data_IF_902479131958
#
_entry.id   IF_902479131958
#
_cell.length_a   1.000
_cell.length_b   1.000
_cell.length_c   1.000
_cell.angle_alpha   90.00
_cell.angle_beta   90.00
_cell.angle_gamma   90.00
#
_symmetry.space_group_name_H-M   'P 1'
#
loop_
_entity.id
_entity.type
_entity.pdbx_description
1 polymer ?
#
# COMPACT_ATOMS: atom_id res chain seq x y z
N UNK A 1 -7.04 -3.02 23.91
CA UNK A 1 -6.95 -4.46 23.25
C UNK A 1 -7.01 -4.08 21.91
N UNK A 2 -6.21 -4.74 20.87
CA UNK A 2 -6.89 -4.55 18.97
C UNK A 2 -7.23 -5.67 18.86
N UNK A 3 -8.00 -6.16 17.84
CA UNK A 3 -8.71 -7.04 17.44
C UNK A 3 -9.04 -7.16 16.01
N UNK A 4 -8.26 -8.23 15.67
CA UNK A 4 -8.51 -8.98 13.65
C UNK A 4 -10.20 -9.29 13.70
N UNK A 5 -11.34 -9.04 13.42
CA UNK A 5 -12.59 -9.46 13.40
C UNK A 5 -12.69 -9.77 11.93
N UNK A 6 -13.92 -11.16 11.66
CA UNK A 6 -14.52 -11.61 10.13
C UNK A 6 -15.55 -11.04 10.20
N UNK A 7 -16.26 -10.47 9.05
CA UNK A 7 -17.81 -10.50 8.71
C UNK A 7 -17.76 -11.43 7.64
N UNK A 8 -19.03 -12.07 7.94
CA UNK A 8 -19.72 -12.97 6.81
C UNK A 8 -20.51 -12.28 5.69
N UNK A 9 -20.36 -12.60 4.44
CA UNK A 9 -21.61 -12.13 3.85
C UNK A 9 -23.26 -11.80 4.16
N UNK A 10 -23.36 -12.20 5.05
CA UNK A 10 -25.09 -12.07 5.62
C UNK A 10 -24.78 -10.83 6.92
N UNK A 11 -23.24 -10.48 7.04
CA UNK A 11 -23.14 -9.81 8.42
C UNK A 11 -22.55 -10.12 9.30
N UNK A 12 -22.42 -11.31 9.66
CA UNK A 12 -22.24 -11.88 10.82
C UNK A 12 -20.76 -11.52 11.64
N UNK A 13 -20.65 -11.31 12.44
CA UNK A 13 -19.36 -10.29 13.08
C UNK A 13 -18.65 -11.41 14.10
N UNK A 14 -16.94 -11.95 13.45
CA UNK A 14 -16.42 -12.92 14.56
C UNK A 14 -15.30 -12.33 14.98
N UNK A 15 -14.92 -12.25 16.17
CA UNK A 15 -13.63 -11.77 16.37
C UNK A 15 -12.71 -13.24 16.47
N UNK A 16 -11.50 -13.13 15.52
CA UNK A 16 -11.10 -14.02 15.30
C UNK A 16 -9.51 -13.85 16.33
N UNK A 17 -8.99 -12.47 16.80
CA UNK A 17 -8.58 -12.96 17.69
C UNK A 17 -8.37 -11.57 18.58
N UNK A 18 -6.76 -11.45 19.39
CA UNK A 18 -6.70 -9.84 19.47
C UNK A 18 -4.92 -9.83 19.99
N UNK A 19 -4.61 -8.65 19.62
CA UNK A 19 -3.19 -8.23 19.14
C UNK A 19 -2.51 -7.20 20.38
N UNK A 20 -1.45 -7.73 20.49
CA UNK A 20 -1.08 -6.52 21.25
C UNK A 20 -0.01 -5.96 20.38
N UNK A 21 0.02 -5.53 19.56
CA UNK A 21 0.31 -4.11 18.56
C UNK A 21 -0.99 -3.69 17.80
N UNK A 22 -0.73 -2.25 17.61
CA UNK A 22 -1.92 -1.31 16.73
C UNK A 22 -1.95 -1.87 15.75
N UNK A 23 -2.77 -2.98 14.44
CA UNK A 23 -3.03 -3.16 13.52
C UNK A 23 -3.61 -1.62 12.91
N UNK A 24 -2.64 -1.58 11.65
CA UNK A 24 -2.94 -0.74 10.89
C UNK A 24 -3.08 -1.02 9.41
N UNK A 25 -2.86 -2.25 8.59
CA UNK A 25 -3.81 -2.41 7.83
C UNK A 25 -3.59 -3.93 7.33
N UNK A 26 -4.26 -4.92 6.92
CA UNK A 26 -4.47 -6.11 6.87
C UNK A 26 -4.58 -6.57 4.98
N UNK A 27 -3.96 -7.55 4.45
CA UNK A 27 -4.46 -8.30 3.82
C UNK A 27 -4.39 -9.89 3.82
N UNK A 28 -5.29 -10.89 2.42
CA UNK A 28 -5.10 -11.90 2.64
C UNK A 28 -5.09 -12.44 1.36
N UNK A 29 -4.24 -13.76 1.47
CA UNK A 29 -3.73 -14.47 0.85
C UNK A 29 -5.17 -15.21 0.65
N UNK A 30 -5.72 -15.33 -0.84
CA UNK A 30 -6.63 -16.01 -1.09
C UNK A 30 -6.55 -17.22 -1.83
N UNK A 31 -5.19 -17.71 -1.36
CA UNK A 31 -4.68 -18.93 -2.09
C UNK A 31 -5.17 -19.77 -0.35
N UNK A 32 -4.77 -19.46 0.48
CA UNK A 32 -5.13 -20.30 1.70
C UNK A 32 -5.44 -19.95 2.86
N UNK A 33 -6.10 -18.31 2.62
CA UNK A 33 -6.90 -17.43 3.59
C UNK A 33 -5.82 -16.98 4.64
N UNK A 34 -4.83 -17.44 4.46
CA UNK A 34 -3.44 -16.58 5.68
C UNK A 34 -3.79 -15.00 5.53
N UNK A 35 -3.83 -14.59 7.01
CA UNK A 35 -4.16 -13.07 6.73
C UNK A 35 -2.43 -12.76 7.36
N UNK A 36 -2.66 -11.56 6.33
CA UNK A 36 -1.12 -10.53 7.02
C UNK A 36 -1.56 -9.02 7.98
N UNK A 37 -1.03 -8.66 8.67
CA UNK A 37 -1.34 -7.69 9.54
C UNK A 37 0.07 -6.45 9.64
N UNK A 38 -0.09 -5.49 8.78
CA UNK A 38 1.43 -4.64 9.45
C UNK A 38 1.02 -3.81 10.41
N UNK A 39 1.83 -2.84 10.74
CA UNK A 39 1.97 -2.35 12.14
C UNK A 39 3.55 -1.01 12.46
N UNK A 40 3.50 -0.71 13.41
CA UNK A 40 4.62 -0.09 13.07
C UNK A 40 5.93 -0.40 13.72
N UNK A 41 5.65 -1.65 14.42
CA UNK A 41 6.44 -2.95 14.63
C UNK A 41 7.14 -3.85 13.69
N UNK A 42 6.34 -3.50 12.59
CA UNK A 42 6.26 -4.84 11.53
C UNK A 42 5.33 -5.59 10.70
N UNK A 43 5.68 -6.54 10.63
CA UNK A 43 4.41 -7.41 9.58
C UNK A 43 4.23 -8.83 10.43
N UNK A 44 3.25 -9.23 10.60
CA UNK A 44 2.18 -10.42 11.52
C UNK A 44 1.97 -11.02 9.99
N UNK A 45 1.77 -12.57 10.47
CA UNK A 45 1.29 -13.66 9.72
C UNK A 45 0.08 -14.00 11.05
N UNK A 46 -1.13 -13.88 10.60
CA UNK A 46 -2.16 -14.14 12.05
C UNK A 46 -2.61 -15.72 11.33
N UNK A 47 -2.59 -16.59 12.45
CA UNK A 47 -3.40 -17.94 11.96
C UNK A 47 -4.35 -18.35 13.27
N UNK A 48 -4.19 -19.51 13.17
CA UNK A 48 -6.05 -20.09 14.52
C UNK A 48 -5.65 -20.01 15.92
N UNK A 49 -3.61 -20.27 15.87
CA UNK A 49 -2.78 -20.12 16.63
C UNK A 49 -2.24 -18.66 17.52
N UNK A 50 -2.57 -17.79 16.44
CA UNK A 50 -2.09 -16.51 17.36
C UNK A 50 -1.23 -15.94 15.93
N UNK A 51 -0.70 -14.81 16.44
CA UNK A 51 -0.01 -13.83 15.38
C UNK A 51 1.43 -14.68 15.50
N UNK A 52 2.32 -14.15 14.78
CA UNK A 52 3.90 -14.57 14.39
C UNK A 52 3.93 -13.67 13.55
N UNK A 53 5.59 -12.72 14.03
CA UNK A 53 6.08 -11.49 13.60
C UNK A 53 7.17 -12.50 12.38
N UNK A 54 7.03 -11.93 11.15
CA UNK A 54 7.29 -12.09 10.11
C UNK A 54 8.51 -11.49 9.76
N UNK A 55 8.71 -9.75 10.24
CA UNK A 55 9.86 -9.17 10.04
C UNK A 55 9.27 -7.90 10.93
N UNK A 56 10.52 -7.35 11.25
CA UNK A 56 10.26 -6.03 12.19
C UNK A 56 10.33 -5.04 11.20
N UNK A 57 10.01 -3.83 11.58
CA UNK A 57 9.72 -2.14 10.76
C UNK A 57 8.88 -1.83 10.69
N UNK A 58 8.77 -0.46 10.00
CA UNK A 58 7.32 0.26 10.12
C UNK A 58 6.68 0.41 8.32
N UNK A 59 5.73 -0.42 8.57
CA UNK A 59 4.87 -0.85 7.62
C UNK A 59 3.54 -0.35 6.90
N UNK A 60 3.37 0.07 6.30
CA UNK A 60 1.97 0.38 6.12
C UNK A 60 1.15 -0.31 4.79
N UNK A 61 0.49 0.02 3.99
CA UNK A 61 -0.20 -0.34 3.26
C UNK A 61 1.01 -2.10 2.99
N UNK A 62 -0.37 -3.33 2.71
CA UNK A 62 0.63 -4.42 2.62
C UNK A 62 -0.43 -5.37 1.42
N UNK A 63 0.11 -6.45 0.29
CA UNK A 63 -0.37 -6.24 -0.88
C UNK A 63 0.25 -7.87 -0.44
N UNK A 64 -0.49 -8.95 -1.21
CA UNK A 64 -0.19 -10.53 -1.43
C UNK A 64 -0.12 -10.55 -2.86
N UNK A 65 0.23 -10.91 -3.74
CA UNK A 65 0.37 -11.84 -4.85
C UNK A 65 0.17 -13.01 -5.22
N UNK A 66 -0.39 -13.43 -6.27
CA UNK A 66 -1.22 -15.13 -6.77
C UNK A 66 0.45 -15.79 -6.85
N UNK A 67 1.58 -15.68 -6.07
CA UNK A 67 2.76 -16.71 -5.80
C UNK A 67 2.57 -16.35 -4.19
N UNK A 68 2.35 -15.47 -3.38
CA UNK A 68 2.32 -15.69 -2.21
C UNK A 68 2.91 -14.54 -1.62
N UNK A 69 4.15 -14.08 -2.84
CA UNK A 69 5.05 -12.80 -1.81
C UNK A 69 3.95 -11.92 -1.62
N UNK A 70 4.67 -10.86 -0.40
CA UNK A 70 4.04 -10.19 0.39
C UNK A 70 5.09 -8.61 -0.05
N UNK A 71 3.95 -7.74 -0.33
CA UNK A 71 4.64 -6.51 -0.67
C UNK A 71 4.27 -5.46 0.40
N UNK A 72 5.06 -4.64 1.30
CA UNK A 72 4.98 -3.47 1.80
C UNK A 72 5.39 -2.27 1.56
N UNK A 73 4.56 -1.40 1.84
CA UNK A 73 4.94 0.19 1.94
C UNK A 73 6.05 0.30 3.10
N UNK A 74 7.28 0.56 2.90
CA UNK A 74 7.97 1.06 3.63
C UNK A 74 8.39 2.42 4.23
N UNK A 75 7.42 2.71 5.55
CA UNK A 75 7.87 4.25 5.58
C UNK A 75 8.81 4.82 5.96
N UNK A 76 10.64 4.03 6.38
CA UNK A 76 11.47 4.31 7.14
C UNK A 76 12.25 4.29 5.70
N UNK A 77 12.19 3.55 4.74
CA UNK A 77 13.14 3.15 3.17
C UNK A 77 12.54 4.22 2.80
N UNK A 78 11.26 4.87 2.52
CA UNK A 78 10.40 5.47 1.28
C UNK A 78 10.44 5.14 0.43
N UNK A 79 9.85 3.90 0.59
CA UNK A 79 9.94 2.88 -0.68
C UNK A 79 9.18 1.70 -0.63
N UNK A 80 9.27 0.09 -1.41
CA UNK A 80 8.35 -0.41 -1.37
C UNK A 80 9.32 -1.67 -0.80
N UNK A 81 9.27 -2.87 -0.18
CA UNK A 81 9.44 -3.82 -0.05
C UNK A 81 9.20 -5.25 -0.40
N UNK A 82 9.75 -6.17 -1.16
CA UNK A 82 9.07 -7.32 -1.26
C UNK A 82 9.33 -8.48 -0.37
N UNK A 83 8.55 -9.29 0.73
CA UNK A 83 9.03 -10.45 1.16
C UNK A 83 8.53 -11.26 0.03
N UNK A 84 9.61 -12.60 -0.03
CA UNK A 84 9.02 -14.20 -0.95
C UNK A 84 8.30 -15.32 -0.16
N UNK A 85 7.81 -15.43 -0.64
CA UNK A 85 6.59 -16.80 -0.15
C UNK A 85 7.64 -17.73 0.96
N UNK A 86 7.05 -17.96 2.00
CA UNK A 86 7.04 -19.09 2.39
C UNK A 86 8.70 -18.70 3.77
N UNK A 87 9.91 -18.29 2.77
CA UNK A 87 10.78 -18.11 3.66
C UNK A 87 10.83 -16.30 4.50
N UNK A 88 10.31 -15.36 3.87
CA UNK A 88 10.26 -14.16 4.22
C UNK A 88 11.39 -13.18 4.28
N UNK A 89 12.02 -13.80 2.81
CA UNK A 89 13.65 -12.96 2.57
C UNK A 89 12.89 -11.80 2.05
N UNK A 90 13.36 -10.37 2.68
CA UNK A 90 13.24 -9.36 1.92
C UNK A 90 14.46 -9.08 0.69
N UNK A 91 13.65 -8.24 0.09
CA UNK A 91 13.92 -7.71 -1.07
C UNK A 91 13.58 -6.11 -0.96
N UNK A 92 14.45 -5.48 -1.05
CA UNK A 92 13.92 -3.48 -1.27
C UNK A 92 13.34 -3.32 -2.53
N UNK A 93 12.58 -3.41 -3.26
CA UNK A 93 12.41 -3.45 -4.45
C UNK A 93 12.16 -2.14 -5.06
N UNK A 94 12.09 -1.05 -4.32
CA UNK A 94 12.19 -0.05 -4.92
C UNK A 94 12.51 0.99 -3.04
N UNK A 95 13.64 1.96 -3.45
CA UNK A 95 13.37 2.69 -2.14
C UNK A 95 15.03 2.63 -1.44
N UNK A 96 15.21 3.25 -1.16
CA UNK A 96 17.25 3.21 -0.41
C UNK A 96 17.36 4.20 0.79
N UNK A 97 15.76 4.76 1.30
CA UNK A 97 16.11 5.28 2.48
C UNK A 97 15.58 7.34 1.90
N UNK A 98 15.90 7.62 0.54
CA UNK A 98 15.90 8.68 0.49
C UNK A 98 14.44 9.43 -0.02
N UNK A 99 14.15 10.21 0.34
CA UNK A 99 12.34 10.92 -0.12
C UNK A 99 12.97 11.69 -1.29
N UNK A 100 11.69 11.35 -1.70
CA UNK A 100 11.89 12.27 -2.75
C UNK A 100 10.41 11.92 -3.91
N UNK A 101 10.55 12.51 -5.33
CA UNK A 101 9.18 11.76 -6.40
C UNK A 101 10.07 12.20 -7.83
N UNK A 102 10.46 10.80 -8.25
CA UNK A 102 10.64 10.45 -8.94
C UNK A 102 10.34 9.09 -9.83
N UNK A 103 9.66 9.27 -10.97
CA UNK A 103 9.02 8.20 -11.81
C UNK A 103 10.04 7.76 -12.39
N UNK A 104 10.07 6.26 -12.83
CA UNK A 104 11.66 5.57 -14.06
C UNK A 104 11.78 4.45 -13.32
N UNK A 105 13.05 3.81 -13.63
CA UNK A 105 13.48 2.37 -12.92
C UNK A 105 12.81 2.31 -11.66
N UNK A 106 13.35 0.72 -11.42
CA UNK A 106 12.97 0.74 -10.00
C UNK A 106 13.87 0.93 -9.14
N UNK A 107 15.38 1.42 -9.49
CA UNK A 107 16.65 1.51 -9.17
C UNK A 107 16.50 2.68 -9.07
N UNK A 108 15.62 3.70 -9.81
CA UNK A 108 15.97 5.22 -9.78
C UNK A 108 15.12 5.73 -9.08
N UNK A 109 13.29 5.34 -9.03
CA UNK A 109 12.47 5.91 -8.82
C UNK A 109 12.34 6.26 -7.53
N UNK A 110 11.92 7.24 -6.56
CA UNK A 110 11.67 8.00 -5.56
C UNK A 110 10.22 7.82 -5.44
N UNK A 111 9.58 7.90 -3.73
CA UNK A 111 8.75 7.76 -2.99
C UNK A 111 9.07 8.78 -1.94
N UNK A 112 8.05 9.34 -1.13
CA UNK A 112 7.64 10.25 -0.23
C UNK A 112 6.43 9.88 0.63
N UNK A 113 7.13 9.06 1.81
CA UNK A 113 5.90 8.34 2.92
C UNK A 113 4.72 7.72 1.84
N UNK A 114 5.15 6.44 1.41
CA UNK A 114 4.35 5.86 0.26
C UNK A 114 3.22 4.87 1.37
N UNK A 115 1.94 5.03 1.34
CA UNK A 115 1.22 4.62 2.47
C UNK A 115 0.09 3.21 2.44
N UNK A 116 -0.57 3.13 1.15
CA UNK A 116 -0.92 2.40 0.82
C UNK A 116 -0.26 1.36 -0.54
N UNK A 117 -0.95 0.06 -0.51
CA UNK A 117 -0.64 -0.29 -1.96
C UNK A 117 -2.01 -1.62 -2.42
N UNK A 118 -2.15 -1.37 -3.82
CA UNK A 118 -2.90 -2.51 -4.03
C UNK A 118 -2.66 -3.19 -5.63
N UNK A 119 -2.88 -4.59 -5.35
CA UNK A 119 -2.04 -5.00 -6.56
C UNK A 119 -3.58 -5.39 -7.73
N UNK A 120 -3.56 -5.22 -8.85
CA UNK A 120 -4.37 -5.42 -9.84
C UNK A 120 -4.42 -7.41 -10.57
N UNK A 121 -4.96 -7.49 -11.56
CA UNK A 121 -5.08 -8.63 -11.78
C UNK A 121 -3.85 -9.22 -12.55
N UNK A 122 -3.14 -8.06 -13.08
CA UNK A 122 -1.98 -8.42 -13.95
C UNK A 122 -0.62 -8.56 -13.38
N UNK A 123 -0.77 -8.12 -11.37
CA UNK A 123 0.37 -8.54 -10.42
C UNK A 123 0.80 -6.81 -10.25
N UNK A 124 0.55 -5.78 -11.38
CA UNK A 124 0.89 -4.56 -11.31
C UNK A 124 0.38 -3.91 -9.54
N UNK A 125 1.34 -3.00 -9.19
CA UNK A 125 1.01 -2.50 -7.65
C UNK A 125 0.73 -1.03 -7.85
N UNK A 126 -0.30 -0.31 -7.25
CA UNK A 126 -0.47 1.15 -7.45
C UNK A 126 -0.18 1.67 -5.92
N UNK A 127 0.37 2.01 -5.52
CA UNK A 127 0.91 3.16 -4.92
C UNK A 127 0.32 4.64 -4.29
N UNK A 128 -0.32 4.81 -3.21
CA UNK A 128 -0.39 6.01 -2.63
C UNK A 128 0.37 6.76 -2.28
N UNK A 129 0.92 7.90 -2.50
CA UNK A 129 1.78 8.70 -2.26
C UNK A 129 1.52 10.07 -1.05
N UNK A 130 1.47 9.63 0.50
CA UNK A 130 0.74 10.23 1.31
C UNK A 130 1.37 12.07 1.67
N UNK A 131 2.82 11.95 0.86
CA UNK A 131 3.97 13.13 0.90
C UNK A 131 4.59 12.85 3.07
N UNK A 132 5.07 13.85 3.65
CA UNK A 132 5.72 14.11 4.56
C UNK A 132 4.49 13.78 5.82
N UNK A 133 4.28 12.92 6.85
CA UNK A 133 3.94 13.11 8.07
C UNK A 133 3.61 14.11 8.91
N UNK A 134 5.26 14.76 8.70
CA UNK A 134 5.91 15.92 9.74
C UNK A 134 5.64 17.62 10.05
N UNK A 135 4.84 17.67 8.41
CA UNK A 135 4.54 18.62 7.85
C UNK A 135 6.31 19.39 6.85
N UNK A 136 6.57 18.43 6.45
CA UNK A 136 7.81 18.35 5.45
C UNK A 136 6.92 18.72 4.57
N UNK A 137 8.03 18.97 3.28
CA UNK A 137 7.29 19.30 1.45
C UNK A 137 6.56 17.79 1.66
N UNK A 138 5.59 18.23 1.15
CA UNK A 138 4.59 16.94 0.74
C UNK A 138 5.17 17.08 -1.42
N UNK A 139 6.30 16.15 -1.22
CA UNK A 139 6.71 16.00 -2.33
C UNK A 139 6.60 14.78 -3.20
N UNK A 140 4.76 14.13 -2.64
CA UNK A 140 4.25 13.08 -3.40
C UNK A 140 2.74 13.15 -2.87
N UNK A 141 1.81 13.86 -3.70
CA UNK A 141 0.42 13.76 -4.00
C UNK A 141 -0.40 12.88 -5.20
N UNK A 142 0.33 11.66 -5.07
CA UNK A 142 -0.21 11.07 -6.33
C UNK A 142 -0.40 9.68 -6.24
N UNK A 143 -1.03 8.92 -7.19
CA UNK A 143 -1.54 7.92 -7.44
C UNK A 143 -0.19 7.00 -8.22
N UNK A 144 0.30 6.51 -8.11
CA UNK A 144 1.53 5.75 -9.22
C UNK A 144 1.62 4.15 -9.11
N UNK A 145 1.91 3.63 -10.19
CA UNK A 145 1.77 2.09 -10.83
C UNK A 145 2.99 1.99 -10.72
N UNK A 146 3.42 0.61 -9.76
CA UNK A 146 4.54 -0.50 -10.08
C UNK A 146 4.23 -1.18 -11.20
N UNK A 147 4.75 -1.17 -12.53
CA UNK A 147 4.84 -2.01 -13.74
C UNK A 147 6.11 -3.10 -13.27
N UNK A 148 5.22 -4.56 -12.66
CA UNK A 148 6.25 -5.34 -12.65
C UNK A 148 6.96 -6.11 -13.48
N UNK A 149 6.62 -5.92 -14.66
CA UNK A 149 6.90 -6.79 -16.14
C UNK A 149 8.19 -5.95 -16.64
N UNK A 150 7.81 -4.60 -16.48
CA UNK A 150 8.83 -3.67 -17.16
C UNK A 150 9.81 -3.42 -16.35
N UNK A 151 9.83 -3.44 -14.70
CA UNK A 151 10.06 -2.72 -13.83
C UNK A 151 10.61 -1.02 -13.59
N UNK A 152 9.31 -0.43 -14.12
CA UNK A 152 9.31 0.50 -14.11
C UNK A 152 7.91 1.15 -13.22
N UNK A 153 8.14 2.75 -12.78
CA UNK A 153 7.42 2.77 -11.96
C UNK A 153 6.70 4.57 -12.84
N UNK A 154 5.19 4.68 -12.91
CA UNK A 154 4.62 5.15 -13.94
C UNK A 154 3.33 6.38 -13.02
N UNK A 155 3.34 7.52 -13.31
CA UNK A 155 2.36 8.34 -12.75
C UNK A 155 1.15 7.45 -13.47
N UNK A 156 0.31 7.55 -12.42
CA UNK A 156 -1.00 7.59 -12.49
C UNK A 156 -1.89 8.69 -12.72
N UNK A 157 -1.96 9.17 -11.47
CA UNK A 157 -2.51 10.87 -11.29
C UNK A 157 -2.32 11.15 -9.70
N UNK A 158 -2.26 12.53 -10.33
CA UNK A 158 -1.75 13.82 -8.94
C UNK A 158 -0.38 13.86 -9.66
N UNK A 159 0.56 14.43 -8.22
CA UNK A 159 2.08 14.79 -8.14
C UNK A 159 2.56 15.29 -7.67
N UNK A 160 3.03 16.38 -7.10
CA UNK A 160 3.80 17.09 -6.10
C UNK A 160 3.05 18.21 -5.36
N UNK A 161 2.41 18.84 -5.85
CA UNK A 161 1.50 19.74 -5.50
C UNK A 161 -0.08 19.12 -4.58
N UNK A 162 -0.37 19.65 -3.55
CA UNK A 162 -1.95 19.27 -2.63
C UNK A 162 -2.77 20.23 -3.47
N UNK A 163 -3.89 19.43 -3.67
CA UNK A 163 -5.12 20.42 -4.20
C UNK A 163 -6.30 19.36 -4.00
N UNK A 164 -7.56 19.96 -4.71
CA UNK A 164 -8.69 18.99 -5.19
C UNK A 164 -8.84 19.73 -6.81
N UNK A 165 -8.84 18.78 -7.29
CA UNK A 165 -8.65 19.01 -8.99
C UNK A 165 -9.11 17.43 -9.81
N UNK A 166 -10.54 18.01 -9.72
CA UNK A 166 -10.66 16.60 -10.98
C UNK A 166 -10.31 16.29 -12.35
N UNK A 167 -9.15 15.83 -12.87
CA UNK A 167 -8.43 16.03 -14.10
C UNK A 167 -7.97 15.07 -14.89
N UNK A 168 -7.39 14.43 -15.87
CA UNK A 168 -6.72 13.63 -16.11
C UNK A 168 -5.27 13.84 -15.64
N UNK A 169 -4.94 12.51 -15.53
CA UNK A 169 -3.29 11.83 -14.69
C UNK A 169 -2.87 12.71 -14.48
N UNK A 170 -1.84 13.56 -14.68
CA UNK A 170 -0.62 14.56 -13.75
C UNK A 170 -1.64 15.92 -13.63
N UNK A 171 -2.51 15.89 -14.29
CA UNK A 171 -3.62 17.51 -14.19
C UNK A 171 -4.48 17.38 -13.16
N UNK A 172 -4.85 15.93 -12.65
CA UNK A 172 -5.19 15.73 -10.86
C UNK A 172 -4.28 16.13 -9.87
N UNK A 173 -5.75 16.71 -8.75
CA UNK A 173 -4.40 17.02 -7.51
C UNK A 173 -5.17 16.14 -6.27
N UNK A 174 -4.42 15.96 -5.54
CA UNK A 174 -5.22 15.09 -4.30
C UNK A 174 -4.50 15.98 -3.68
N UNK A 175 -4.92 15.31 -2.01
CA UNK A 175 -3.85 16.38 -0.94
C UNK A 175 -4.09 15.56 0.11
N UNK A 176 -2.88 14.57 0.33
CA UNK A 176 -2.42 13.07 1.04
C UNK A 176 -3.70 12.07 0.55
N UNK A 177 -3.36 11.51 -0.24
CA UNK A 177 -4.00 10.20 -0.40
C UNK A 177 -3.36 8.92 0.12
N UNK A 178 -4.49 8.21 1.15
CA UNK A 178 -3.77 7.83 2.09
C UNK A 178 -4.45 6.31 1.93
N UNK A 179 -5.28 5.73 0.84
CA UNK A 179 -5.44 4.55 0.92
C UNK A 179 -6.17 4.08 -0.76
N UNK A 180 -5.85 3.31 -0.85
CA UNK A 180 -6.41 2.66 -2.30
C UNK A 180 -6.79 1.17 -2.76
N UNK A 181 -8.18 1.39 -3.26
CA UNK A 181 -8.39 -0.31 -4.05
C UNK A 181 -8.25 -0.38 -5.75
N UNK A 182 -8.07 -1.35 -5.72
CA UNK A 182 -8.82 -1.54 -7.48
C UNK A 182 -9.65 -2.77 -8.03
N UNK A 183 -10.32 -2.77 -8.56
CA UNK A 183 -11.46 -3.14 -8.60
C UNK A 183 -11.09 -4.48 -9.91
N UNK A 184 -11.75 -4.76 -10.26
CA UNK A 184 -11.64 -6.61 -11.07
C UNK A 184 -11.35 -5.88 -12.69
N UNK A 185 -11.71 -4.71 -12.69
CA UNK A 185 -12.12 -3.87 -14.02
C UNK A 185 -11.05 -2.63 -14.19
N UNK A 186 -9.95 -2.60 -12.97
CA UNK A 186 -9.13 -2.00 -13.11
C UNK A 186 -9.73 -0.51 -12.85
N UNK A 187 -10.77 -0.05 -12.45
CA UNK A 187 -10.78 1.21 -12.07
C UNK A 187 -10.35 1.10 -10.54
N UNK A 188 -9.61 2.51 -9.97
CA UNK A 188 -9.10 2.75 -8.96
C UNK A 188 -10.31 3.72 -7.99
N UNK A 189 -9.89 3.23 -6.41
CA UNK A 189 -10.77 4.03 -5.71
C UNK A 189 -9.55 4.50 -4.88
N UNK A 190 -9.52 6.10 -4.38
CA UNK A 190 -8.50 7.04 -3.42
C UNK A 190 -9.16 7.09 -2.22
N UNK A 191 -8.76 7.03 -0.84
CA UNK A 191 -8.92 7.83 -0.07
C UNK A 191 -8.23 9.41 -0.20
N UNK A 192 -8.56 10.07 -0.53
CA UNK A 192 -8.13 11.86 -0.69
C UNK A 192 -8.31 12.06 0.71
N UNK A 193 -7.40 11.56 1.62
CA UNK A 193 -7.98 12.16 2.99
C UNK A 193 -7.81 13.71 3.65
N UNK A 194 -6.95 14.38 3.09
CA UNK A 194 -6.82 15.57 3.28
C UNK A 194 -8.24 16.57 3.08
N UNK A 195 -8.98 16.13 1.65
CA UNK A 195 -10.01 16.15 1.26
C UNK A 195 -11.28 15.77 1.42
N UNK A 196 -10.79 14.77 2.14
CA UNK A 196 -11.67 14.01 3.21
C UNK A 196 -13.19 13.59 2.39
N UNK A 197 -12.52 12.92 1.01
CA UNK A 197 -13.49 12.55 -0.20
C UNK A 197 -12.56 11.28 -0.40
N UNK A 198 -13.41 10.59 -1.05
CA UNK A 198 -13.31 9.57 -2.35
C UNK A 198 -12.93 9.85 -3.86
N UNK A 199 -12.27 9.71 -4.05
CA UNK A 199 -11.49 9.93 -5.33
C UNK A 199 -11.83 8.39 -6.46
N UNK A 200 -12.21 8.50 -7.74
CA UNK A 200 -12.25 7.33 -8.56
C UNK A 200 -11.18 7.94 -9.82
N UNK A 201 -10.62 6.86 -10.29
CA UNK A 201 -9.83 7.19 -11.45
C UNK A 201 -9.97 5.77 -12.12
N UNK A 202 -10.06 6.00 -13.67
CA UNK A 202 -10.69 5.28 -14.58
C UNK A 202 -9.49 5.75 -15.59
N UNK A 203 -9.49 4.16 -16.83
CA UNK A 203 -8.99 4.33 -17.96
C UNK A 203 -9.40 4.44 -18.80
N UNK A 204 -9.68 5.52 -19.53
CA UNK A 204 -10.77 5.31 -20.87
C UNK A 204 -10.05 4.70 -22.22
#
# INVERSE_FOLDING_TARGET
>A
EWKIRKITPEGVTTTLGETDFEPWFLTVDKRNGDIFVSSSSGIYKWTAEGSTQITTGNFRGIVVDKEGNLYAADQILNGIVKFKAGTWEAENLIGKGTSGYLNGSFEDALFTFPSDLAIDSNGDIYVAGNGAWDGGENLDQSIRLLDMTNRVVRLVAGGTQAGYVDANAGSAAFSGPQDLAVDKNGVIYVYDKKNNVIRKIVYE
#
